data_IF_861430605156
#
_entry.id   IF_861430605156
#
_cell.length_a   1.000
_cell.length_b   1.000
_cell.length_c   1.000
_cell.angle_alpha   90.00
_cell.angle_beta   90.00
_cell.angle_gamma   90.00
#
_symmetry.space_group_name_H-M   'P 1'
#
loop_
_entity.id
_entity.type
_entity.pdbx_description
1 polymer ?
#
# COMPACT_ATOMS: atom_id res chain seq x y z
N UNK A 1 15.71 -56.57 42.29
CA UNK A 1 16.13 -56.36 41.27
C UNK A 1 14.74 -56.61 40.30
N UNK A 2 13.62 -55.33 39.98
CA UNK A 2 13.09 -55.44 39.25
C UNK A 2 12.47 -53.83 39.16
N UNK A 3 13.01 -53.23 37.74
CA UNK A 3 12.92 -53.37 36.72
C UNK A 3 11.25 -52.22 36.06
N UNK A 4 12.38 -51.41 35.67
CA UNK A 4 11.76 -50.18 34.88
C UNK A 4 11.31 -50.81 33.52
N UNK A 5 9.58 -50.20 33.03
CA UNK A 5 9.03 -50.24 32.12
C UNK A 5 7.78 -49.37 31.87
N UNK A 6 8.33 -48.85 30.91
CA UNK A 6 7.18 -48.23 29.64
C UNK A 6 6.37 -46.38 30.67
N UNK A 7 6.46 -45.82 30.30
CA UNK A 7 5.92 -44.06 29.82
C UNK A 7 6.83 -43.96 28.69
N UNK A 8 6.16 -44.40 27.65
CA UNK A 8 6.60 -44.00 25.80
C UNK A 8 5.16 -43.92 25.42
N UNK A 9 4.10 -43.87 25.62
CA UNK A 9 2.71 -44.06 24.62
C UNK A 9 2.16 -42.22 24.48
N UNK A 10 2.57 -41.25 25.60
CA UNK A 10 1.64 -40.13 25.46
C UNK A 10 2.14 -39.10 24.32
N UNK A 11 3.54 -38.96 24.26
CA UNK A 11 3.92 -38.19 23.96
C UNK A 11 3.79 -38.31 21.98
N UNK A 12 3.08 -39.19 21.22
CA UNK A 12 2.63 -38.83 20.24
C UNK A 12 1.91 -38.32 19.08
N UNK A 13 0.59 -38.00 20.38
CA UNK A 13 -0.34 -37.42 19.97
C UNK A 13 -0.48 -35.93 20.18
N UNK A 14 0.01 -35.01 20.64
CA UNK A 14 0.19 -33.66 20.53
C UNK A 14 1.23 -33.11 19.35
N UNK A 15 2.15 -34.09 19.07
CA UNK A 15 3.15 -33.80 17.85
C UNK A 15 1.88 -33.59 16.39
N UNK A 16 1.68 -34.72 16.14
CA UNK A 16 0.31 -35.16 15.57
C UNK A 16 -0.52 -33.89 15.17
N UNK A 17 -0.69 -33.34 16.15
CA UNK A 17 -2.38 -32.65 16.42
C UNK A 17 -1.27 -31.23 15.83
N UNK A 18 -0.49 -30.79 16.64
CA UNK A 18 0.46 -29.19 15.93
C UNK A 18 0.94 -29.03 14.55
N UNK A 19 0.96 -30.79 14.04
CA UNK A 19 1.36 -30.48 12.55
C UNK A 19 0.00 -30.57 11.51
N UNK A 20 -1.04 -31.39 12.14
CA UNK A 20 -2.16 -31.02 11.31
C UNK A 20 -2.78 -29.46 11.40
N UNK A 21 -2.54 -28.98 12.96
CA UNK A 21 -2.89 -27.67 12.81
C UNK A 21 -1.85 -26.39 11.74
N UNK A 22 -0.97 -26.42 12.24
CA UNK A 22 0.02 -26.07 11.16
C UNK A 22 -0.06 -26.41 9.47
N UNK A 23 -0.52 -27.39 8.89
CA UNK A 23 -0.77 -28.05 8.10
C UNK A 23 -2.02 -27.06 7.31
N UNK A 24 -3.12 -26.99 8.74
CA UNK A 24 -4.28 -26.00 8.12
C UNK A 24 -4.34 -24.34 8.33
N UNK A 25 -3.16 -24.22 8.90
CA UNK A 25 -2.64 -22.86 8.71
C UNK A 25 -2.12 -22.37 7.55
N UNK A 26 -1.27 -23.53 6.71
CA UNK A 26 -0.54 -23.17 6.01
C UNK A 26 -1.44 -23.10 4.27
N UNK A 27 -2.58 -23.70 4.63
CA UNK A 27 -3.78 -23.68 3.18
C UNK A 27 -4.17 -22.00 3.51
N UNK A 28 -2.82 -21.17 3.49
CA UNK A 28 -3.21 -19.51 3.52
C UNK A 28 -3.96 -19.40 1.62
N UNK A 29 -5.18 -19.16 1.66
CA UNK A 29 -6.08 -19.05 0.47
C UNK A 29 -5.23 -18.56 -0.63
N UNK A 30 -4.75 -19.57 -1.32
CA UNK A 30 -4.36 -19.18 -2.68
C UNK A 30 -5.35 -17.76 -2.80
N UNK A 31 -5.33 -16.69 -3.07
CA UNK A 31 -6.14 -15.91 -3.94
C UNK A 31 -6.02 -16.10 -5.34
N UNK A 32 -7.06 -17.47 -5.39
CA UNK A 32 -6.69 -17.35 -6.98
C UNK A 32 -7.75 -15.79 -7.64
N UNK A 33 -6.35 -14.92 -8.39
CA UNK A 33 -6.68 -14.15 -8.84
C UNK A 33 -7.49 -14.06 -9.93
N UNK A 34 -8.56 -13.41 -10.21
CA UNK A 34 -9.62 -13.67 -11.02
C UNK A 34 -9.21 -13.41 -12.68
N UNK A 35 -8.70 -14.37 -13.41
CA UNK A 35 -7.71 -14.33 -14.78
C UNK A 35 -8.70 -15.23 -15.74
N UNK A 36 -8.39 -14.26 -17.08
CA UNK A 36 -8.89 -14.49 -17.96
C UNK A 36 -7.88 -15.68 -18.83
N UNK A 37 -7.89 -16.93 -19.01
CA UNK A 37 -7.00 -18.38 -19.14
C UNK A 37 -6.84 -18.28 -20.73
N UNK A 38 -8.50 -17.70 -21.28
CA UNK A 38 -8.26 -17.63 -22.64
C UNK A 38 -7.32 -16.43 -23.63
N UNK A 39 -7.30 -16.86 -24.76
CA UNK A 39 -6.84 -16.04 -25.84
C UNK A 39 -7.93 -15.08 -26.66
N UNK A 40 -8.86 -14.87 -25.83
CA UNK A 40 -9.86 -14.07 -26.23
C UNK A 40 -10.01 -12.28 -26.58
N UNK A 41 -10.51 -11.91 -27.03
CA UNK A 41 -10.69 -10.25 -26.57
C UNK A 41 -11.82 -9.85 -25.74
N UNK A 42 -11.82 -9.60 -24.24
CA UNK A 42 -12.78 -9.47 -23.59
C UNK A 42 -13.02 -7.76 -23.20
N UNK A 43 -14.27 -7.08 -24.51
CA UNK A 43 -14.58 -6.23 -24.30
C UNK A 43 -15.20 -5.51 -23.42
N UNK A 44 -15.46 -4.35 -22.40
CA UNK A 44 -16.22 -3.93 -21.51
C UNK A 44 -17.58 -3.85 -21.93
N UNK A 45 -18.47 -4.64 -21.30
CA UNK A 45 -19.96 -4.36 -21.23
C UNK A 45 -20.54 -3.40 -21.76
N UNK A 46 -21.51 -3.26 -23.07
CA UNK A 46 -21.84 -2.36 -23.64
C UNK A 46 -23.36 -2.32 -23.62
N UNK A 47 -24.21 -2.96 -23.10
CA UNK A 47 -25.28 -2.87 -22.31
C UNK A 47 -25.55 -3.75 -21.08
N UNK A 48 -26.83 -3.78 -20.62
CA UNK A 48 -27.16 -4.11 -18.96
C UNK A 48 -26.63 -3.57 -17.93
N UNK A 49 -26.47 -4.24 -16.90
CA UNK A 49 -26.22 -3.10 -15.58
C UNK A 49 -25.42 -2.56 -15.65
N UNK A 50 -23.90 -3.38 -16.02
CA UNK A 50 -22.62 -2.85 -16.01
C UNK A 50 -21.76 -2.16 -17.40
N UNK A 51 -23.01 -1.64 -18.32
CA UNK A 51 -22.20 -1.26 -19.22
C UNK A 51 -21.57 0.15 -18.70
N UNK A 52 -20.40 0.33 -19.74
CA UNK A 52 -19.12 1.32 -19.59
C UNK A 52 -19.83 2.88 -18.94
N UNK A 53 -20.96 2.77 -20.20
CA UNK A 53 -21.05 4.33 -20.32
C UNK A 53 -22.02 4.59 -19.42
N UNK A 54 -23.19 3.60 -18.68
CA UNK A 54 -24.39 4.28 -18.26
C UNK A 54 -23.52 3.32 -16.40
N UNK A 55 -22.90 2.66 -16.30
CA UNK A 55 -22.33 2.28 -14.73
C UNK A 55 -21.13 3.41 -13.90
N UNK A 56 -22.28 4.35 -13.26
CA UNK A 56 -21.77 5.27 -12.81
C UNK A 56 -22.28 5.70 -11.43
N UNK A 57 -21.62 6.61 -10.62
CA UNK A 57 -22.20 6.96 -9.22
C UNK A 57 -24.00 7.38 -9.35
N UNK A 58 -24.61 7.29 -8.90
CA UNK A 58 -26.21 7.62 -8.21
C UNK A 58 -26.91 6.43 -9.62
N UNK A 59 -26.61 5.59 -10.41
CA UNK A 59 -27.02 4.83 -11.24
C UNK A 59 -27.23 3.37 -10.68
N UNK A 60 -28.45 2.72 -10.98
CA UNK A 60 -28.47 1.50 -10.15
C UNK A 60 -27.65 0.61 -9.98
N UNK A 61 -27.64 -0.13 -9.27
CA UNK A 61 -26.51 -1.49 -9.09
C UNK A 61 -25.30 -0.49 -9.04
N UNK A 62 -24.79 0.44 -9.37
CA UNK A 62 -23.56 1.25 -9.24
C UNK A 62 -23.70 1.20 -7.60
N UNK A 63 -22.52 0.72 -7.15
CA UNK A 63 -22.14 0.25 -5.60
C UNK A 63 -21.99 1.70 -4.92
N UNK A 64 -22.65 1.82 -4.03
CA UNK A 64 -22.38 2.87 -2.31
C UNK A 64 -21.04 2.92 -1.97
N UNK A 65 -20.94 3.96 -1.40
CA UNK A 65 -19.33 4.02 -0.39
C UNK A 65 -19.19 2.47 0.14
N UNK A 66 -18.11 2.20 0.01
CA UNK A 66 -17.74 0.83 0.79
C UNK A 66 -18.19 -0.55 0.04
N UNK A 67 -19.34 -0.20 -0.85
CA UNK A 67 -20.28 -1.14 -1.24
C UNK A 67 -19.42 -2.33 -2.61
N UNK A 68 -19.35 -2.91 -2.72
CA UNK A 68 -18.92 -4.17 -3.95
C UNK A 68 -19.75 -4.22 -5.24
N UNK A 69 -19.25 -4.73 -6.29
CA UNK A 69 -19.83 -5.53 -7.60
C UNK A 69 -18.31 -6.31 -7.63
N UNK A 70 -19.05 -7.48 -8.68
CA UNK A 70 -18.01 -8.51 -9.02
C UNK A 70 -18.22 -8.08 -10.19
N UNK A 71 -16.66 -7.16 -10.85
CA UNK A 71 -16.37 -7.32 -12.43
C UNK A 71 -16.73 -8.63 -12.96
N UNK A 72 -17.79 -8.05 -14.32
CA UNK A 72 -18.23 -8.98 -15.44
C UNK A 72 -17.18 -9.84 -16.22
N UNK A 73 -16.61 -9.20 -16.65
CA UNK A 73 -15.26 -9.37 -17.59
C UNK A 73 -14.41 -10.85 -16.79
N UNK A 74 -13.84 -9.85 -15.57
CA UNK A 74 -12.91 -10.71 -14.78
C UNK A 74 -13.63 -11.85 -13.80
N UNK A 75 -14.35 -11.48 -13.21
CA UNK A 75 -15.13 -12.28 -12.14
C UNK A 75 -14.52 -11.83 -10.42
N UNK A 76 -13.46 -10.35 -10.62
CA UNK A 76 -12.79 -10.00 -9.82
C UNK A 76 -13.83 -9.17 -8.80
N UNK A 77 -13.87 -9.38 -7.52
CA UNK A 77 -14.58 -8.49 -6.54
C UNK A 77 -14.00 -6.98 -6.29
N UNK A 78 -14.98 -5.98 -7.05
CA UNK A 78 -14.30 -4.44 -6.63
C UNK A 78 -15.03 -4.12 -5.77
N UNK A 79 -14.27 -3.31 -5.11
CA UNK A 79 -14.65 -2.50 -3.97
C UNK A 79 -14.77 -0.72 -4.13
N UNK A 80 -15.43 -0.03 -4.24
CA UNK A 80 -15.89 1.36 -4.03
C UNK A 80 -15.56 1.93 -2.58
N UNK A 81 -14.30 3.09 -3.17
CA UNK A 81 -13.71 3.36 -1.61
C UNK A 81 -13.97 5.09 -1.33
N UNK A 82 -14.26 5.73 -2.47
CA UNK A 82 -14.64 6.93 -2.67
C UNK A 82 -15.52 7.34 -3.39
N UNK A 83 -16.00 8.52 -2.84
CA UNK A 83 -17.68 8.97 -3.49
C UNK A 83 -17.37 10.89 -3.77
N UNK A 84 -16.47 10.62 -4.90
CA UNK A 84 -15.88 11.90 -5.54
C UNK A 84 -16.90 12.30 -6.91
N UNK A 85 -17.55 11.62 -6.96
CA UNK A 85 -18.19 11.84 -8.12
C UNK A 85 -17.50 12.02 -9.70
N UNK A 86 -17.89 12.69 -10.14
CA UNK A 86 -17.28 13.40 -12.00
C UNK A 86 -16.16 14.38 -11.87
N UNK A 87 -15.87 14.79 -9.92
CA UNK A 87 -14.68 15.94 -9.80
C UNK A 87 -13.95 14.91 -9.73
N UNK A 88 -12.27 15.77 -10.27
CA UNK A 88 -11.01 15.41 -9.85
C UNK A 88 -10.57 15.56 -8.90
N UNK A 89 -10.23 13.93 -8.65
CA UNK A 89 -9.19 13.58 -7.43
C UNK A 89 -8.02 14.48 -7.53
N UNK A 90 -7.70 14.15 -6.01
CA UNK A 90 -6.15 14.88 -5.92
C UNK A 90 -5.25 13.66 -5.44
N UNK A 91 -5.59 12.64 -5.18
CA UNK A 91 -5.16 11.63 -5.11
C UNK A 91 -4.06 10.83 -5.55
N UNK A 92 -3.06 10.54 -4.86
CA UNK A 92 -1.66 10.52 -5.95
C UNK A 92 -1.79 9.10 -6.61
N UNK A 93 -1.85 9.34 -7.57
CA UNK A 93 -1.94 8.10 -8.46
C UNK A 93 -0.20 7.42 -8.51
N UNK A 94 0.82 8.22 -8.05
CA UNK A 94 2.27 7.50 -7.89
C UNK A 94 2.87 7.20 -6.38
N UNK A 95 1.81 6.99 -5.97
CA UNK A 95 2.08 6.84 -4.25
C UNK A 95 2.35 5.03 -4.32
N UNK A 96 3.19 5.26 -3.49
CA UNK A 96 4.13 3.86 -3.14
C UNK A 96 3.28 3.71 -1.82
N UNK A 97 3.12 2.25 -1.25
CA UNK A 97 2.46 2.01 -0.34
C UNK A 97 1.49 2.98 0.63
N UNK A 98 0.67 3.01 -0.43
CA UNK A 98 -0.77 4.00 -0.36
C UNK A 98 -1.88 3.29 0.69
N UNK A 99 -1.83 2.04 0.61
CA UNK A 99 -2.04 1.08 1.89
C UNK A 99 -1.38 1.00 2.77
N UNK A 100 -1.68 0.86 4.11
CA UNK A 100 -1.20 -0.16 5.21
C UNK A 100 -0.66 -1.21 4.55
N UNK A 101 0.43 -2.29 5.55
CA UNK A 101 0.72 -3.42 5.24
C UNK A 101 -0.22 -4.41 5.01
N UNK A 102 -1.47 -4.31 5.85
CA UNK A 102 -2.54 -5.53 6.09
C UNK A 102 -3.83 -5.02 4.90
N UNK A 103 -3.43 -3.73 4.54
CA UNK A 103 -4.57 -3.34 3.57
C UNK A 103 -5.89 -3.03 4.08
N UNK A 104 -5.78 -2.55 5.52
CA UNK A 104 -7.34 -1.77 6.13
C UNK A 104 -7.70 -0.74 6.03
N UNK A 105 -6.34 0.40 5.42
CA UNK A 105 -6.42 1.71 5.73
C UNK A 105 -5.17 2.11 4.54
N UNK A 106 -5.96 3.20 3.61
CA UNK A 106 -5.26 4.11 2.73
C UNK A 106 -5.30 5.67 3.09
N UNK A 107 -3.98 6.11 2.62
CA UNK A 107 -4.13 7.59 2.43
C UNK A 107 -5.50 8.34 1.72
N UNK A 108 -6.05 9.55 1.50
CA UNK A 108 -7.19 9.97 0.73
C UNK A 108 -6.63 11.53 1.16
N UNK A 109 -6.81 12.54 -0.29
CA UNK A 109 -6.47 13.65 0.11
C UNK A 109 -7.87 13.94 -0.96
N UNK A 110 -8.75 13.22 -1.63
CA UNK A 110 -10.16 14.31 -2.29
C UNK A 110 -10.42 14.75 -2.67
N UNK A 111 -10.04 15.70 -2.81
CA UNK A 111 -10.59 16.80 -3.96
C UNK A 111 -9.13 18.08 -3.23
N UNK A 112 -8.42 17.67 -2.41
CA UNK A 112 -7.53 18.64 -2.12
C UNK A 112 -6.48 18.08 -1.62
N UNK A 113 -5.01 18.28 -2.35
CA UNK A 113 -3.58 17.73 -1.73
C UNK A 113 -3.61 17.46 -0.05
N UNK A 114 -4.09 18.64 0.48
CA UNK A 114 -4.08 18.63 1.92
C UNK A 114 -5.51 19.28 2.37
N UNK A 115 -5.88 18.95 3.47
CA UNK A 115 -5.24 18.25 4.34
C UNK A 115 -5.01 16.55 3.95
N UNK A 116 -4.02 15.48 4.04
CA UNK A 116 -4.01 14.49 3.86
C UNK A 116 -5.16 13.41 5.09
N UNK A 117 -5.98 12.65 4.48
CA UNK A 117 -6.99 12.22 5.41
C UNK A 117 -6.61 10.60 5.49
N UNK A 118 -7.17 9.63 6.26
CA UNK A 118 -7.21 7.96 6.43
C UNK A 118 -8.13 7.44 5.96
N UNK A 119 -8.55 6.83 4.99
CA UNK A 119 -9.61 5.97 5.04
C UNK A 119 -9.58 4.84 5.33
N UNK A 120 -10.86 4.13 5.67
CA UNK A 120 -10.76 2.43 5.60
C UNK A 120 -11.11 1.70 4.26
N UNK A 121 -10.19 0.98 4.00
CA UNK A 121 -10.33 0.14 2.79
C UNK A 121 -11.97 -0.30 2.66
N UNK A 122 -12.34 -0.85 3.78
CA UNK A 122 -13.35 -2.15 3.82
C UNK A 122 -14.84 -1.25 3.64
N UNK A 123 -14.82 0.18 4.49
CA UNK A 123 -16.15 0.88 4.87
C UNK A 123 -15.85 1.87 3.49
N UNK A 124 -14.93 2.51 2.56
CA UNK A 124 -14.73 3.61 2.57
C UNK A 124 -14.86 5.03 3.27
N UNK A 125 -14.72 4.92 4.50
CA UNK A 125 -15.40 5.74 5.52
C UNK A 125 -13.62 6.92 6.14
N UNK A 126 -13.91 7.99 5.87
CA UNK A 126 -12.49 8.55 6.55
C UNK A 126 -12.57 8.24 7.80
N UNK A 127 -11.30 7.78 8.90
CA UNK A 127 -11.00 7.26 9.92
C UNK A 127 -10.52 8.37 10.53
N UNK A 128 -9.50 9.01 10.11
CA UNK A 128 -8.71 9.98 10.49
C UNK A 128 -8.75 10.81 9.64
N UNK A 129 -8.43 12.34 10.00
CA UNK A 129 -8.13 13.56 9.13
C UNK A 129 -7.08 14.03 9.95
N UNK A 130 -6.43 15.14 8.92
CA UNK A 130 -5.42 15.92 9.30
C UNK A 130 -3.77 15.60 9.45
N UNK A 131 -3.87 14.47 9.33
CA UNK A 131 -2.56 13.65 9.07
C UNK A 131 -1.14 14.44 8.83
N UNK A 132 -0.20 14.16 9.57
CA UNK A 132 0.74 14.79 8.92
C UNK A 132 1.85 14.24 7.88
N UNK A 133 1.64 15.28 6.79
CA UNK A 133 2.43 15.09 5.93
C UNK A 133 4.19 15.35 5.57
N UNK A 134 4.59 16.12 6.38
CA UNK A 134 5.65 16.64 6.01
C UNK A 134 6.59 17.45 4.99
N UNK A 135 6.70 17.46 4.60
CA UNK A 135 7.39 18.39 3.53
C UNK A 135 6.69 18.55 1.97
N UNK A 136 6.05 17.28 1.64
CA UNK A 136 4.68 17.18 0.97
C UNK A 136 3.77 15.67 0.83
N UNK A 137 3.02 15.98 0.81
CA UNK A 137 1.96 14.79 0.16
C UNK A 137 2.04 13.68 -0.28
N UNK A 138 2.75 13.44 -1.46
CA UNK A 138 3.53 12.50 -1.97
C UNK A 138 4.77 12.10 -1.24
N UNK A 139 5.17 12.19 -0.24
CA UNK A 139 6.70 12.06 0.50
C UNK A 139 6.14 11.18 1.70
N UNK A 140 4.84 10.73 1.72
CA UNK A 140 4.17 10.35 2.94
C UNK A 140 3.65 8.38 2.51
N UNK A 141 4.32 7.44 3.39
CA UNK A 141 4.00 6.15 2.71
C UNK A 141 4.09 5.53 4.01
N UNK A 142 3.34 4.26 4.15
CA UNK A 142 2.94 3.36 5.08
C UNK A 142 4.09 2.56 5.37
N UNK A 143 3.99 2.12 6.82
CA UNK A 143 5.15 1.33 6.87
C UNK A 143 5.40 0.28 6.14
N UNK A 144 6.23 -0.27 5.86
CA UNK A 144 6.24 -2.29 4.42
C UNK A 144 5.54 -3.23 5.10
N UNK A 145 5.71 -3.53 6.52
CA UNK A 145 5.15 -4.81 7.34
C UNK A 145 4.25 -4.33 8.97
N UNK A 146 4.28 -2.69 9.07
CA UNK A 146 3.40 -2.65 10.09
C UNK A 146 2.17 -1.81 10.15
N UNK A 147 1.19 -2.20 10.21
CA UNK A 147 -0.15 -1.62 9.62
C UNK A 147 -0.36 -0.45 10.45
N UNK A 148 0.45 0.12 11.36
CA UNK A 148 -0.57 0.73 12.54
C UNK A 148 1.02 1.82 11.96
N UNK A 149 1.72 2.12 11.17
CA UNK A 149 2.99 3.12 11.25
C UNK A 149 3.24 3.64 9.78
N UNK A 150 3.72 4.62 9.95
CA UNK A 150 3.68 5.66 8.79
C UNK A 150 4.91 6.30 8.36
N UNK A 151 5.90 6.64 7.84
CA UNK A 151 6.85 7.63 7.60
C UNK A 151 6.60 9.11 7.03
N UNK A 152 6.96 10.13 7.28
CA UNK A 152 7.24 11.35 6.65
C UNK A 152 7.94 12.46 7.00
N UNK A 153 8.35 13.15 6.57
CA UNK A 153 9.82 14.02 6.53
C UNK A 153 9.10 15.79 7.00
N UNK A 154 9.89 15.76 7.98
CA UNK A 154 9.83 17.09 8.29
C UNK A 154 11.08 17.73 8.86
N UNK A 155 11.43 19.19 8.31
CA UNK A 155 12.56 19.89 8.68
C UNK A 155 13.66 18.68 8.04
N UNK A 156 14.93 18.87 8.81
CA UNK A 156 16.03 17.49 9.20
C UNK A 156 15.41 16.41 9.28
N UNK A 157 14.26 15.69 9.54
CA UNK A 157 13.74 14.95 10.94
C UNK A 157 13.16 14.11 9.88
N UNK A 158 13.60 12.59 10.01
CA UNK A 158 12.84 11.82 9.35
C UNK A 158 11.77 11.50 10.54
N UNK A 159 10.49 11.59 10.30
CA UNK A 159 9.70 10.74 11.56
C UNK A 159 8.38 9.73 10.92
N UNK A 160 8.08 9.03 12.20
CA UNK A 160 6.99 7.82 12.40
C UNK A 160 5.94 8.52 12.79
N UNK A 161 4.65 8.47 12.51
CA UNK A 161 3.64 8.32 13.04
C UNK A 161 3.09 6.98 13.19
N UNK A 162 2.54 6.77 14.60
CA UNK A 162 1.65 5.47 15.56
C UNK A 162 0.21 5.99 15.00
N UNK A 163 -0.59 5.42 14.58
CA UNK A 163 -1.87 5.24 14.36
C UNK A 163 -2.76 5.35 15.18
N UNK A 164 -2.82 4.26 15.67
CA UNK A 164 -3.32 3.77 16.92
C UNK A 164 -3.43 5.13 18.18
N UNK A 165 -2.37 5.94 18.27
CA UNK A 165 -1.81 6.56 19.16
C UNK A 165 -1.81 7.92 18.70
N UNK A 166 -1.62 7.97 17.56
CA UNK A 166 -1.56 9.77 16.76
C UNK A 166 -0.45 10.13 17.07
N UNK A 167 0.49 9.56 17.55
CA UNK A 167 1.93 10.09 18.14
C UNK A 167 3.05 10.07 17.35
N UNK A 168 3.98 10.82 17.08
CA UNK A 168 5.17 11.08 16.00
C UNK A 168 6.07 10.58 17.18
N UNK A 169 7.49 9.98 16.41
CA UNK A 169 8.09 9.59 16.87
C UNK A 169 9.71 10.10 15.66
N UNK A 170 10.90 10.94 16.30
CA UNK A 170 11.81 11.20 15.60
C UNK A 170 12.94 9.62 15.63
N UNK A 171 13.02 8.97 14.22
CA UNK A 171 13.41 7.86 13.81
C UNK A 171 14.87 8.54 13.78
N UNK A 172 15.33 9.70 12.80
CA UNK A 172 16.53 10.22 12.36
C UNK A 172 16.28 11.45 12.15
N UNK A 173 17.98 12.46 13.02
CA UNK A 173 17.95 13.91 12.67
C UNK A 173 18.92 13.59 11.71
N UNK A 174 18.79 14.30 10.02
CA UNK A 174 20.10 14.78 9.30
C UNK A 174 20.57 15.93 9.57
N UNK A 175 21.80 16.15 8.94
CA UNK A 175 22.61 17.24 9.37
C UNK A 175 21.95 18.71 8.40
N UNK A 176 21.02 18.30 7.91
CA UNK A 176 20.19 19.43 7.24
C UNK A 176 18.78 18.99 6.62
N UNK A 177 17.65 19.89 6.19
CA UNK A 177 16.89 19.91 5.83
C UNK A 177 16.52 18.91 4.84
N UNK A 178 15.45 17.80 4.72
CA UNK A 178 15.09 17.02 3.68
C UNK A 178 14.47 17.74 2.51
N UNK A 179 14.87 17.15 1.65
CA UNK A 179 14.21 17.67 0.38
C UNK A 179 13.06 16.84 -0.14
N UNK A 180 12.52 17.32 -1.14
CA UNK A 180 11.24 15.99 -1.75
C UNK A 180 12.55 14.66 -2.53
N UNK A 181 11.91 13.94 -2.56
CA UNK A 181 12.61 12.61 -3.70
C UNK A 181 11.73 13.25 -4.71
N UNK A 182 10.79 13.72 -4.75
CA UNK A 182 9.90 14.31 -6.22
C UNK A 182 8.69 13.12 -6.38
N UNK A 183 8.36 12.44 -5.32
CA UNK A 183 7.68 11.41 -5.17
C UNK A 183 8.21 9.70 -6.02
N UNK A 184 9.60 9.45 -5.59
CA UNK A 184 10.06 8.41 -6.01
C UNK A 184 9.65 7.23 -5.40
N UNK A 185 9.39 6.20 -6.67
CA UNK A 185 9.23 4.94 -5.81
C UNK A 185 9.85 4.30 -5.24
N UNK A 186 10.03 3.73 -4.25
CA UNK A 186 11.08 3.05 -3.47
C UNK A 186 11.90 4.20 -2.59
N UNK A 187 11.43 5.10 -1.98
CA UNK A 187 12.06 5.63 -0.72
C UNK A 187 12.55 4.88 0.60
N UNK A 188 11.38 3.77 0.61
CA UNK A 188 11.94 3.28 1.92
C UNK A 188 12.14 1.73 1.16
N UNK A 189 12.91 0.68 1.94
CA UNK A 189 12.84 -0.89 1.56
C UNK A 189 12.05 -1.57 2.20
N UNK A 190 11.94 -2.66 2.09
CA UNK A 190 10.30 -3.70 2.27
C UNK A 190 10.39 -4.15 3.52
N UNK A 191 11.97 -3.68 4.48
CA UNK A 191 12.11 -4.19 5.90
C UNK A 191 11.18 -2.43 6.45
N UNK A 192 11.66 -1.54 5.93
CA UNK A 192 11.34 -0.48 6.35
C UNK A 192 12.49 0.16 7.22
N UNK A 193 13.53 -0.44 7.15
CA UNK A 193 14.86 -0.35 7.77
C UNK A 193 16.03 0.94 6.97
N UNK A 194 15.74 0.88 5.65
CA UNK A 194 17.07 1.70 5.26
C UNK A 194 15.77 2.96 3.93
N UNK A 195 16.47 4.10 4.24
CA UNK A 195 15.47 4.76 3.83
C UNK A 195 16.44 5.79 2.22
N UNK A 196 16.24 6.16 1.38
CA UNK A 196 16.76 6.77 -0.23
C UNK A 196 16.26 8.31 0.78
N UNK A 197 17.21 9.13 1.24
CA UNK A 197 17.10 10.75 1.23
C UNK A 197 17.52 11.64 0.59
N UNK A 198 17.38 12.82 0.20
CA UNK A 198 17.96 14.32 -0.01
C UNK A 198 17.66 14.78 0.91
N UNK A 199 18.87 15.69 1.01
CA UNK A 199 18.82 16.73 2.27
C UNK A 199 19.88 17.58 1.58
N UNK A 200 19.79 19.22 1.91
CA UNK A 200 20.91 20.07 2.10
C UNK A 200 19.94 20.93 0.49
N UNK A 201 20.61 21.97 0.24
CA UNK A 201 20.30 22.34 -1.19
C UNK A 201 21.46 21.88 -2.38
N UNK A 202 21.02 21.21 -3.01
CA UNK A 202 21.87 21.04 -4.14
C UNK A 202 21.57 22.00 -5.29
N UNK A 203 22.27 23.43 -5.37
CA UNK A 203 22.38 23.93 -5.95
C UNK A 203 22.72 23.37 -7.61
N UNK A 204 22.19 22.66 -8.21
CA UNK A 204 22.77 22.47 -9.57
C UNK A 204 21.49 21.25 -10.10
N UNK A 205 20.71 21.77 -11.63
CA UNK A 205 20.15 21.40 -12.27
C UNK A 205 21.16 20.54 -12.99
N UNK A 206 21.76 19.30 -12.47
CA UNK A 206 22.04 18.01 -13.53
C UNK A 206 20.98 18.14 -14.47
N UNK A 207 20.99 18.56 -15.48
CA UNK A 207 20.18 17.72 -16.58
C UNK A 207 20.89 16.70 -16.89
N UNK A 208 20.70 15.26 -16.59
CA UNK A 208 21.21 14.18 -16.92
C UNK A 208 20.70 14.32 -18.43
N UNK A 209 21.69 14.06 -19.45
CA UNK A 209 21.41 13.63 -21.11
C UNK A 209 21.22 12.05 -20.93
N UNK A 210 19.82 11.79 -20.97
CA UNK A 210 19.88 10.41 -21.61
C UNK A 210 20.20 9.69 -22.51
N UNK A 211 20.89 8.37 -21.96
CA UNK A 211 21.72 7.59 -22.13
C UNK A 211 21.57 7.59 -23.40
N UNK A 212 22.87 7.62 -24.40
CA UNK A 212 22.81 7.01 -25.80
C UNK A 212 24.13 6.31 -25.31
N UNK A 213 23.77 5.02 -25.76
CA UNK A 213 25.64 4.38 -25.87
C UNK A 213 26.28 4.97 -26.73
N UNK A 214 27.74 4.89 -26.29
CA UNK A 214 28.86 3.94 -27.10
C UNK A 214 30.43 5.10 -26.58
N UNK A 215 31.24 4.50 -26.17
CA UNK A 215 32.97 4.48 -26.97
C UNK A 215 33.49 5.57 -26.10
N UNK A 216 34.61 4.92 -25.46
CA UNK A 216 36.07 5.05 -25.27
C UNK A 216 36.10 6.06 -24.34
N UNK A 217 37.38 6.34 -23.15
CA UNK A 217 38.61 6.12 -23.05
C UNK A 217 39.54 6.89 -23.89
N UNK A 218 40.32 7.97 -23.20
CA UNK A 218 41.36 7.81 -21.78
C UNK A 218 42.01 9.34 -21.57
N UNK A 219 42.48 9.03 -20.28
CA UNK A 219 43.68 10.22 -20.48
C UNK A 219 44.13 11.35 -20.80
N UNK A 220 44.01 12.68 -20.87
CA UNK A 220 45.75 13.09 -20.17
C UNK A 220 45.30 14.07 -18.53
#
# INVERSE_FOLDING_TARGET
MLGQRTTRRLQYSWIVRLFVVLALLEAGSSNLYAAITDNGIHPPPTTGPYAYNTFSPGAPGFPALGGTYVDPVFGSTIRRLTDIGANRGEDDSYAHNWCNANGTYCFYTGRSKSPVSILSSTTGAVVYTGQPVGVATYEVFWHPTDPDKYFYWSGSSLRRRTLSTQTDTTMKTFPATLQTNGGSLNTVDRTGRYFTVRYGQHRSQLRWPWCNKRGKVKRA
#
